data_IF_118096486271
#
_entry.id   IF_118096486271
#
_cell.length_a   1.000
_cell.length_b   1.000
_cell.length_c   1.000
_cell.angle_alpha   90.00
_cell.angle_beta   90.00
_cell.angle_gamma   90.00
#
_symmetry.space_group_name_H-M   'P 1'
#
loop_
_entity.id
_entity.type
_entity.pdbx_description
1 polymer ?
#
# COMPACT_ATOMS: atom_id res chain seq x y z
N UNK A 1 -50.46 -26.92 8.70
CA UNK A 1 -50.57 -27.05 7.53
C UNK A 1 -50.73 -25.33 7.77
N UNK A 2 -49.28 -24.54 7.49
CA UNK A 2 -48.22 -24.88 5.95
C UNK A 2 -47.25 -25.25 6.26
N UNK A 3 -46.29 -26.15 5.28
CA UNK A 3 -45.34 -26.13 4.68
C UNK A 3 -45.49 -26.00 3.51
N UNK A 4 -45.43 -24.73 3.92
CA UNK A 4 -45.10 -23.59 1.82
C UNK A 4 -43.57 -24.45 2.15
N UNK A 5 -43.59 -25.88 1.97
CA UNK A 5 -42.14 -26.62 1.71
C UNK A 5 -40.70 -25.74 0.51
N UNK A 6 -39.84 -25.51 1.72
CA UNK A 6 -38.69 -24.72 1.49
C UNK A 6 -38.69 -24.91 -0.26
N UNK A 7 -38.35 -23.83 -1.20
CA UNK A 7 -38.09 -24.07 -2.72
C UNK A 7 -36.94 -24.78 -2.90
N UNK A 8 -36.64 -26.21 -3.48
CA UNK A 8 -35.07 -26.84 -3.55
C UNK A 8 -34.11 -25.77 -4.00
N UNK A 9 -34.60 -25.43 -5.45
CA UNK A 9 -33.92 -24.07 -5.32
C UNK A 9 -33.23 -23.23 -4.96
N UNK A 10 -33.83 -23.13 -3.90
CA UNK A 10 -33.46 -21.52 -2.90
C UNK A 10 -32.59 -22.39 -1.47
N UNK A 11 -32.22 -23.68 -1.54
CA UNK A 11 -31.65 -24.07 -0.74
C UNK A 11 -30.16 -23.53 -0.80
N UNK A 12 -29.53 -23.23 0.49
CA UNK A 12 -28.26 -23.15 0.80
C UNK A 12 -27.38 -21.65 -0.34
N UNK A 13 -28.89 -20.78 -0.25
CA UNK A 13 -28.50 -19.57 -1.11
C UNK A 13 -27.97 -18.34 -0.05
N UNK A 14 -28.66 -18.39 1.33
CA UNK A 14 -28.71 -18.00 2.18
C UNK A 14 -27.29 -18.71 3.23
N UNK A 15 -26.38 -18.20 4.09
CA UNK A 15 -26.64 -18.78 5.61
C UNK A 15 -27.74 -18.05 6.72
N UNK A 16 -28.71 -18.89 7.16
CA UNK A 16 -29.09 -18.37 8.13
C UNK A 16 -29.67 -19.39 8.97
N UNK A 17 -28.98 -20.37 8.79
CA UNK A 17 -28.66 -21.41 9.55
C UNK A 17 -27.25 -22.08 10.40
N UNK A 18 -27.87 -22.55 11.62
CA UNK A 18 -26.40 -22.72 12.13
C UNK A 18 -25.81 -24.34 11.17
N UNK A 19 -26.53 -25.19 10.66
CA UNK A 19 -26.28 -25.92 9.72
C UNK A 19 -25.14 -25.73 8.19
N UNK A 20 -25.73 -24.32 7.82
CA UNK A 20 -25.20 -24.02 6.81
C UNK A 20 -23.83 -22.78 7.27
N UNK A 21 -23.68 -22.51 8.09
CA UNK A 21 -22.66 -21.88 8.76
C UNK A 21 -21.73 -23.07 9.05
N UNK A 22 -21.79 -24.35 9.98
CA UNK A 22 -21.29 -25.63 9.74
C UNK A 22 -20.68 -25.66 8.39
N UNK A 23 -21.47 -25.69 7.53
CA UNK A 23 -20.64 -26.38 6.00
C UNK A 23 -20.25 -25.49 5.44
N UNK A 24 -20.48 -24.00 5.66
CA UNK A 24 -19.46 -23.04 5.36
C UNK A 24 -17.51 -23.42 5.98
N UNK A 25 -17.78 -23.38 7.10
CA UNK A 25 -16.65 -24.39 7.94
C UNK A 25 -16.35 -25.22 7.28
N UNK A 26 -16.82 -26.14 7.56
CA UNK A 26 -16.64 -27.66 6.81
C UNK A 26 -15.09 -27.38 5.65
N UNK A 27 -16.50 -26.61 4.80
CA UNK A 27 -15.43 -26.27 3.55
C UNK A 27 -14.19 -25.78 3.46
N UNK A 28 -14.10 -24.79 4.16
CA UNK A 28 -13.05 -24.16 4.82
C UNK A 28 -11.97 -24.64 5.48
N UNK A 29 -12.16 -25.46 6.15
CA UNK A 29 -11.63 -26.84 6.64
C UNK A 29 -10.47 -27.74 5.74
N UNK A 30 -11.91 -28.05 4.85
CA UNK A 30 -11.43 -29.75 3.47
C UNK A 30 -10.61 -28.96 2.36
N UNK A 31 -10.54 -27.94 2.08
CA UNK A 31 -10.18 -26.79 0.77
C UNK A 31 -8.70 -26.01 1.73
N UNK A 32 -8.26 -26.16 2.64
CA UNK A 32 -7.61 -25.12 3.18
C UNK A 32 -6.13 -25.75 2.66
N UNK A 33 -6.05 -27.07 2.30
CA UNK A 33 -4.55 -27.76 1.83
C UNK A 33 -4.73 -26.97 -0.04
N UNK A 34 -5.80 -27.31 -0.71
CA UNK A 34 -5.85 -27.04 -1.45
C UNK A 34 -5.97 -25.50 -2.23
N UNK A 35 -5.94 -24.67 -1.21
CA UNK A 35 -5.90 -23.19 -1.06
C UNK A 35 -4.41 -23.26 -1.26
N UNK A 36 -4.01 -23.53 -0.06
CA UNK A 36 -2.36 -23.12 -0.10
C UNK A 36 -1.43 -23.86 -1.25
N UNK A 37 -2.18 -24.96 -1.66
CA UNK A 37 -1.13 -25.65 -2.71
C UNK A 37 -1.13 -25.56 -3.83
N UNK A 38 -2.41 -24.94 -4.51
CA UNK A 38 -2.55 -24.92 -5.73
C UNK A 38 -3.65 -23.83 -6.19
N UNK A 39 -3.88 -22.90 -5.44
CA UNK A 39 -4.73 -21.86 -5.68
C UNK A 39 -4.43 -20.20 -5.33
N UNK A 40 -3.32 -20.69 -4.03
CA UNK A 40 -3.20 -19.27 -2.83
C UNK A 40 -2.12 -18.32 -3.93
N UNK A 41 -1.13 -19.20 -4.68
CA UNK A 41 -0.14 -17.93 -5.40
C UNK A 41 -0.51 -17.73 -7.03
N UNK A 42 -1.63 -18.10 -7.31
CA UNK A 42 -2.36 -17.05 -8.23
C UNK A 42 -3.38 -16.48 -7.78
N UNK A 43 -3.74 -16.68 -6.61
CA UNK A 43 -4.67 -15.67 -6.13
C UNK A 43 -3.96 -14.17 -5.39
N UNK A 44 -2.65 -14.61 -4.83
CA UNK A 44 -1.41 -13.54 -4.37
C UNK A 44 -1.15 -12.42 -5.70
N UNK A 45 -0.93 -13.33 -6.89
CA UNK A 45 -0.45 -12.78 -7.62
C UNK A 45 -1.89 -12.16 -8.46
N UNK A 46 -2.61 -12.26 -8.61
CA UNK A 46 -4.14 -11.32 -9.05
C UNK A 46 -3.88 -10.17 -8.10
N UNK A 47 -3.92 -10.25 -7.07
CA UNK A 47 -4.68 -9.32 -5.76
C UNK A 47 -2.70 -8.35 -6.06
N UNK A 48 -1.73 -8.57 -5.83
CA UNK A 48 -0.44 -7.88 -6.23
C UNK A 48 -0.37 -7.21 -7.42
N UNK A 49 -1.29 -7.72 -8.75
CA UNK A 49 -1.28 -7.32 -10.14
C UNK A 49 -2.52 -6.26 -9.74
N UNK A 50 -3.60 -6.24 -9.63
CA UNK A 50 -4.38 -5.51 -9.19
C UNK A 50 -3.98 -4.20 -8.23
N UNK A 51 -3.62 -4.44 -7.27
CA UNK A 51 -2.53 -3.62 -6.74
C UNK A 51 -1.70 -2.41 -7.05
N UNK A 52 -0.53 -3.14 -7.89
CA UNK A 52 0.31 -2.49 -8.72
C UNK A 52 -0.14 -1.77 -9.90
N UNK A 53 -1.14 -2.04 -10.66
CA UNK A 53 -1.82 -1.14 -11.23
C UNK A 53 -2.70 -0.16 -10.89
N UNK A 54 -3.10 -0.22 -9.52
CA UNK A 54 -4.00 1.12 -8.74
C UNK A 54 -2.94 2.12 -8.70
N UNK A 55 -1.68 1.59 -7.94
CA UNK A 55 -0.46 1.94 -7.73
C UNK A 55 0.57 3.15 -8.75
N UNK A 56 -0.23 2.76 -9.81
CA UNK A 56 0.48 3.29 -11.30
C UNK A 56 0.32 4.53 -11.98
N UNK A 57 -1.10 4.68 -11.18
CA UNK A 57 -1.82 5.86 -11.76
C UNK A 57 -2.07 6.58 -10.30
N UNK A 58 -2.48 8.15 -10.14
CA UNK A 58 -2.77 8.62 -8.80
C UNK A 58 -4.13 8.19 -8.08
N UNK A 59 -4.13 7.96 -6.72
CA UNK A 59 -4.70 7.62 -5.99
C UNK A 59 -5.53 8.76 -4.52
N UNK A 60 -6.34 9.21 -4.34
CA UNK A 60 -6.74 10.01 -3.45
C UNK A 60 -6.95 9.59 -2.33
N UNK A 61 -5.95 10.52 -1.10
CA UNK A 61 -5.68 9.61 0.21
C UNK A 61 -7.05 9.84 0.92
N UNK A 62 -7.52 10.43 0.34
CA UNK A 62 -8.70 10.94 1.36
C UNK A 62 -10.18 10.07 1.60
N UNK A 63 -10.25 9.65 -0.04
CA UNK A 63 -12.11 9.12 -0.46
C UNK A 63 -11.57 7.67 -0.86
N UNK A 64 -10.16 7.46 -1.33
CA UNK A 64 -9.51 6.18 -1.74
C UNK A 64 -9.61 5.66 -3.32
N UNK A 65 -10.50 6.90 -3.69
CA UNK A 65 -10.16 7.07 -5.42
C UNK A 65 -9.62 6.68 -6.19
N UNK A 66 -9.36 5.93 -7.24
CA UNK A 66 -8.00 5.89 -7.99
C UNK A 66 -8.36 5.91 -9.83
N UNK A 67 -7.43 6.13 -10.04
CA UNK A 67 -7.34 6.89 -11.85
C UNK A 67 -7.38 5.15 -12.26
N UNK A 68 -7.13 4.50 -12.02
CA UNK A 68 -7.15 2.55 -12.82
C UNK A 68 -7.81 2.32 -11.45
N UNK A 69 -9.19 1.82 -12.14
CA UNK A 69 -9.85 0.82 -11.38
C UNK A 69 -10.67 -0.10 -11.85
N UNK A 70 -11.20 -0.81 -11.38
CA UNK A 70 -12.23 -2.35 -11.64
C UNK A 70 -13.58 -1.58 -11.70
N UNK A 71 -13.81 -1.02 -10.61
CA UNK A 71 -15.23 -0.40 -10.33
C UNK A 71 -15.56 1.27 -10.58
N UNK A 72 -16.55 1.98 -11.25
CA UNK A 72 -16.89 3.37 -11.77
C UNK A 72 -17.24 3.88 -10.68
N UNK A 73 -17.58 3.60 -9.49
CA UNK A 73 -18.10 4.31 -7.99
C UNK A 73 -16.34 5.02 -7.61
N UNK A 74 -15.46 4.24 -7.71
CA UNK A 74 -14.07 3.91 -7.14
C UNK A 74 -13.46 5.37 -8.13
N UNK A 75 -13.66 5.31 -9.28
CA UNK A 75 -13.00 6.02 -10.43
C UNK A 75 -12.80 7.50 -10.02
N UNK A 76 -11.55 8.00 -9.81
CA UNK A 76 -11.33 9.58 -9.85
C UNK A 76 -11.07 10.36 -11.06
N UNK A 77 -12.51 11.14 -11.20
CA UNK A 77 -13.14 11.69 -12.36
C UNK A 77 -11.69 13.01 -12.68
N UNK A 78 -11.51 13.72 -12.02
CA UNK A 78 -10.68 14.65 -11.92
C UNK A 78 -8.98 14.63 -11.44
N UNK A 79 -8.59 14.34 -13.15
CA UNK A 79 -6.61 14.07 -12.21
C UNK A 79 -5.85 15.04 -13.06
N UNK A 80 -5.62 15.68 -12.22
CA UNK A 80 -4.64 16.78 -12.79
C UNK A 80 -3.10 15.93 -13.71
N UNK A 81 -2.43 16.67 -14.48
CA UNK A 81 -1.14 16.21 -14.52
C UNK A 81 -0.38 15.32 -13.76
N UNK A 82 0.25 14.49 -13.64
CA UNK A 82 1.00 13.65 -12.93
C UNK A 82 2.32 13.38 -13.12
N UNK A 83 3.03 13.59 -12.93
CA UNK A 83 4.76 12.59 -12.81
C UNK A 83 5.50 11.78 -12.13
N UNK A 84 5.95 10.46 -12.90
CA UNK A 84 6.65 9.82 -12.53
C UNK A 84 8.16 10.13 -11.76
N UNK A 85 8.32 9.48 -10.58
CA UNK A 85 9.41 9.90 -9.77
C UNK A 85 10.27 8.91 -9.63
N UNK A 86 11.43 8.85 -9.75
CA UNK A 86 12.59 7.61 -9.01
C UNK A 86 13.26 7.97 -7.57
N UNK A 87 12.95 6.86 -6.75
CA UNK A 87 13.54 7.74 -5.72
C UNK A 87 14.42 6.50 -5.49
N UNK A 88 15.64 7.14 -4.60
CA UNK A 88 16.89 5.83 -4.05
C UNK A 88 16.99 5.53 -2.72
N UNK A 89 16.63 4.58 -2.42
CA UNK A 89 15.63 4.39 -1.19
C UNK A 89 17.07 3.83 -0.17
N UNK A 90 17.75 4.23 0.65
CA UNK A 90 18.85 3.68 1.82
C UNK A 90 18.25 2.80 2.51
N UNK A 91 18.34 1.46 2.92
CA UNK A 91 17.83 1.34 4.57
C UNK A 91 18.72 1.49 5.32
N UNK A 92 18.21 1.80 6.40
CA UNK A 92 18.66 2.27 7.75
C UNK A 92 18.76 1.03 8.67
N UNK A 93 17.06 0.22 8.53
CA UNK A 93 16.60 -0.82 9.39
C UNK A 93 17.29 -2.35 10.02
N UNK A 94 18.23 -2.42 8.70
CA UNK A 94 19.13 -3.73 9.18
C UNK A 94 20.51 -3.70 9.89
N UNK A 95 20.47 -2.90 10.44
CA UNK A 95 22.24 -2.61 11.91
C UNK A 95 21.42 -2.48 12.51
N UNK A 96 20.98 -4.35 13.47
CA UNK A 96 22.08 -4.36 14.74
C UNK A 96 23.36 -4.52 14.24
N UNK A 97 23.79 -3.03 15.56
CA UNK A 97 24.90 -2.69 15.70
C UNK A 97 26.18 -2.84 14.79
N UNK A 98 26.85 -1.92 14.31
CA UNK A 98 28.39 -1.73 13.60
C UNK A 98 28.52 -2.73 12.33
N UNK A 99 29.40 -1.24 11.65
CA UNK A 99 29.37 -2.10 10.18
C UNK A 99 28.59 -2.46 9.13
N UNK A 100 28.09 -1.41 8.45
CA UNK A 100 27.82 -1.75 7.14
C UNK A 100 28.55 -1.02 6.19
N UNK A 101 29.84 -1.46 5.47
CA UNK A 101 30.02 -0.33 4.36
C UNK A 101 29.07 0.15 3.38
N UNK A 102 28.76 1.00 2.85
CA UNK A 102 27.85 1.58 1.87
C UNK A 102 27.97 1.02 0.97
N UNK A 103 29.07 0.42 0.29
CA UNK A 103 28.96 -0.60 -0.76
C UNK A 103 28.15 -2.00 -0.88
N UNK A 104 27.83 -2.92 0.31
CA UNK A 104 27.47 -4.09 0.49
C UNK A 104 25.39 -3.72 0.23
N UNK A 105 25.00 -2.45 0.53
CA UNK A 105 23.71 -2.41 -0.16
C UNK A 105 23.42 -1.31 -0.59
N UNK A 106 23.20 -1.43 -2.23
CA UNK A 106 22.49 -0.61 -3.45
C UNK A 106 21.43 -0.16 -2.92
N UNK A 107 20.99 0.93 -3.53
CA UNK A 107 19.83 1.66 -2.81
C UNK A 107 19.23 0.91 -3.26
N UNK A 108 17.26 0.86 -2.53
CA UNK A 108 16.46 0.26 -3.32
C UNK A 108 16.05 1.35 -4.33
N UNK A 109 15.79 1.03 -5.56
CA UNK A 109 15.18 2.22 -6.20
C UNK A 109 13.67 2.30 -6.33
N UNK A 110 12.77 3.08 -5.76
CA UNK A 110 11.59 3.06 -5.94
C UNK A 110 10.49 4.13 -6.77
N UNK A 111 9.31 3.92 -7.43
CA UNK A 111 9.26 4.37 -8.36
C UNK A 111 7.81 5.23 -7.80
N UNK A 112 6.97 6.43 -7.66
CA UNK A 112 6.43 7.09 -6.92
C UNK A 112 5.77 8.38 -7.92
N UNK A 113 4.43 8.33 -7.56
CA UNK A 113 3.76 9.99 -8.52
C UNK A 113 4.43 11.49 -7.47
N UNK A 114 4.49 12.10 -8.21
CA UNK A 114 4.56 13.42 -7.70
C UNK A 114 3.22 14.29 -6.89
N UNK A 115 2.34 13.53 -7.02
CA UNK A 115 1.15 13.67 -6.01
C UNK A 115 0.63 12.51 -5.31
N UNK A 116 1.61 11.92 -5.24
CA UNK A 116 1.61 10.91 -3.61
C UNK A 116 1.87 11.40 -2.66
N UNK A 117 1.27 11.59 -1.74
CA UNK A 117 1.32 11.40 -0.57
C UNK A 117 2.38 11.12 0.18
N UNK A 118 2.93 11.61 1.28
CA UNK A 118 4.30 10.96 2.17
C UNK A 118 3.74 9.09 2.60
N UNK A 119 3.08 9.57 3.29
CA UNK A 119 1.84 7.94 3.58
C UNK A 119 1.81 6.74 2.22
N UNK A 120 1.30 7.71 1.30
CA UNK A 120 1.36 6.68 0.14
C UNK A 120 2.91 6.32 -0.67
N UNK A 121 3.93 7.11 -0.18
CA UNK A 121 5.45 6.89 -0.51
C UNK A 121 5.79 6.03 0.12
N UNK A 122 5.86 6.26 1.31
CA UNK A 122 6.47 5.16 1.95
C UNK A 122 5.54 3.74 2.20
N UNK A 123 4.26 3.41 1.92
CA UNK A 123 3.78 2.62 1.49
C UNK A 123 4.09 1.63 0.41
N UNK A 124 4.73 2.43 -0.92
CA UNK A 124 4.85 2.29 -2.17
C UNK A 124 6.47 1.51 -1.82
N UNK A 125 7.43 2.50 -0.96
CA UNK A 125 8.75 1.97 -0.87
C UNK A 125 8.46 0.68 0.23
N UNK A 126 7.49 0.57 1.26
CA UNK A 126 7.81 -0.37 2.15
C UNK A 126 7.20 -1.97 1.06
N UNK A 127 6.27 -1.86 0.30
CA UNK A 127 6.03 -2.95 -0.66
C UNK A 127 7.22 -3.07 -1.63
N UNK A 128 8.24 -2.43 -2.35
CA UNK A 128 9.27 -2.35 -2.92
C UNK A 128 10.10 -3.23 -1.88
N UNK A 129 10.39 -2.66 -0.52
CA UNK A 129 11.38 -3.74 -0.17
C UNK A 129 11.16 -4.99 0.83
N UNK A 130 9.38 -5.30 0.90
CA UNK A 130 9.10 -6.39 1.18
C UNK A 130 9.17 -7.58 -0.23
N UNK A 131 9.02 -6.71 -1.12
CA UNK A 131 9.45 -7.96 -2.31
C UNK A 131 10.30 -8.28 -2.98
N UNK A 132 11.26 -7.41 -2.59
CA UNK A 132 12.71 -7.68 -2.68
C UNK A 132 13.61 -8.60 -1.40
N UNK A 133 13.03 -8.34 -0.50
CA UNK A 133 13.46 -8.80 0.93
C UNK A 133 12.82 -10.08 1.94
N UNK A 134 11.20 -10.33 1.05
CA UNK A 134 10.66 -10.92 2.03
C UNK A 134 9.87 -10.09 3.36
N UNK A 135 8.55 -11.19 2.84
CA UNK A 135 7.91 -10.01 4.81
C UNK A 135 7.82 -10.65 5.83
N UNK A 136 8.94 -9.08 6.54
CA UNK A 136 9.45 -9.46 8.12
C UNK A 136 7.81 -9.02 8.32
N UNK A 137 7.51 -9.62 10.03
CA UNK A 137 6.37 -9.01 10.77
C UNK A 137 7.11 -7.96 11.57
N UNK A 138 8.31 -7.85 11.71
CA UNK A 138 9.31 -7.14 12.18
C UNK A 138 8.51 -5.38 12.37
N UNK A 139 8.27 -4.81 11.33
CA UNK A 139 7.91 -3.62 10.91
C UNK A 139 6.83 -3.43 10.36
N UNK A 140 6.34 -2.15 10.99
CA UNK A 140 4.76 -1.74 10.06
C UNK A 140 5.37 -0.20 9.52
N UNK A 141 4.24 -0.14 8.52
CA UNK A 141 4.09 1.37 7.83
C UNK A 141 4.16 2.89 8.68
N UNK A 142 3.71 2.36 10.06
CA UNK A 142 3.88 3.34 11.11
C UNK A 142 5.04 3.71 11.57
N UNK A 143 5.83 2.41 11.89
CA UNK A 143 6.83 2.71 12.36
C UNK A 143 8.44 3.10 11.88
N UNK A 144 7.91 3.68 10.73
CA UNK A 144 8.99 3.60 9.67
C UNK A 144 8.83 5.51 9.07
N UNK A 145 9.58 6.27 9.23
CA UNK A 145 10.01 7.86 8.71
C UNK A 145 10.46 7.52 7.42
N UNK A 146 10.50 8.88 6.70
CA UNK A 146 10.82 9.13 5.67
C UNK A 146 11.86 10.48 5.31
N UNK A 147 13.46 10.26 5.67
CA UNK A 147 14.07 11.29 6.00
C UNK A 147 14.67 11.32 4.52
N UNK A 148 14.74 12.73 4.31
CA UNK A 148 15.35 13.13 2.87
C UNK A 148 16.68 13.25 3.36
N UNK A 149 17.88 13.30 3.16
CA UNK A 149 19.16 14.08 2.82
C UNK A 149 19.28 14.44 1.64
N UNK A 150 19.68 15.56 2.22
CA UNK A 150 20.21 17.09 1.54
C UNK A 150 21.34 17.61 1.91
N UNK A 151 22.45 17.74 0.89
CA UNK A 151 23.96 18.39 1.19
C UNK A 151 23.96 18.99 2.88
N UNK A 152 24.24 17.87 3.59
CA UNK A 152 24.36 17.68 4.87
C UNK A 152 23.13 18.21 6.17
N UNK A 153 21.66 18.60 5.39
CA UNK A 153 20.53 19.38 5.93
C UNK A 153 19.68 17.64 5.69
N UNK A 154 19.71 17.51 7.21
CA UNK A 154 18.29 15.92 7.25
C UNK A 154 17.09 16.52 7.25
N UNK A 155 16.26 16.04 6.71
CA UNK A 155 14.56 16.41 7.16
C UNK A 155 13.25 15.60 6.85
N UNK A 156 13.11 15.11 7.96
CA UNK A 156 11.76 13.83 8.16
C UNK A 156 10.23 14.64 7.10
N UNK A 157 10.25 13.81 5.82
CA UNK A 157 8.76 14.02 5.34
C UNK A 157 7.72 13.77 5.98
N UNK A 158 6.58 14.50 6.36
CA UNK A 158 5.36 14.41 6.68
C UNK A 158 4.01 14.81 6.11
N UNK A 159 2.65 13.94 5.77
CA UNK A 159 1.51 14.33 5.45
C UNK A 159 0.99 15.65 5.75
N UNK A 160 1.68 15.78 7.05
CA UNK A 160 1.20 17.42 7.16
C UNK A 160 2.24 17.55 8.20
N UNK A 161 2.97 19.28 7.82
CA UNK A 161 4.35 19.60 8.53
C UNK A 161 3.87 21.14 8.80
N UNK A 162 4.56 22.18 8.99
CA UNK A 162 4.79 23.65 9.02
C UNK A 162 4.63 24.29 7.59
N UNK A 163 5.06 23.16 6.85
CA UNK A 163 5.26 23.83 5.23
C UNK A 163 3.73 23.41 4.95
N UNK A 164 2.76 22.86 5.09
CA UNK A 164 1.79 22.42 4.79
C UNK A 164 0.97 23.56 4.30
N UNK A 165 0.20 23.67 2.89
CA UNK A 165 -0.67 24.90 1.92
C UNK A 165 -1.78 24.61 3.06
N UNK A 166 -2.41 25.61 3.61
CA UNK A 166 -3.72 25.72 3.92
C UNK A 166 -4.94 26.22 3.18
N UNK A 167 -5.75 25.53 2.65
CA UNK A 167 -7.05 25.45 1.76
C UNK A 167 -7.52 27.10 2.43
N UNK A 168 -8.41 27.99 1.33
CA UNK A 168 -9.34 28.54 1.86
C UNK A 168 -10.65 28.65 2.80
N UNK A 169 -10.97 27.00 2.95
CA UNK A 169 -11.68 26.65 3.83
C UNK A 169 -11.27 26.57 5.16
N UNK A 170 -9.50 27.17 5.48
CA UNK A 170 -9.16 26.43 6.58
C UNK A 170 -8.05 24.92 6.80
N UNK A 171 -8.42 24.15 5.61
CA UNK A 171 -8.07 22.70 6.11
C UNK A 171 -6.57 22.63 5.05
N UNK A 172 -5.93 21.95 5.94
CA UNK A 172 -4.87 21.76 5.50
C UNK A 172 -4.71 20.19 4.14
N UNK A 173 -4.07 20.33 3.06
CA UNK A 173 -3.98 20.00 2.35
C UNK A 173 -2.63 18.82 2.06
N UNK A 174 -3.25 17.50 2.30
CA UNK A 174 -1.61 16.76 2.44
C UNK A 174 -0.57 17.07 1.70
N UNK A 175 0.65 17.08 1.84
CA UNK A 175 2.09 17.06 1.43
C UNK A 175 1.74 16.05 0.59
N UNK A 176 2.51 16.01 -0.74
CA UNK A 176 2.73 15.21 -1.54
C UNK A 176 4.52 15.40 -1.68
N UNK A 177 4.85 14.57 -2.72
CA UNK A 177 6.40 14.44 -3.19
C UNK A 177 6.60 15.57 -3.88
N UNK A 178 5.62 16.25 -4.93
CA UNK A 178 5.84 17.40 -5.75
C UNK A 178 5.82 18.50 -4.89
N UNK A 179 5.12 18.10 -3.51
CA UNK A 179 5.02 19.76 -2.46
C UNK A 179 6.30 19.67 -1.85
N UNK A 180 7.15 18.82 -1.58
CA UNK A 180 8.69 18.70 -1.50
C UNK A 180 9.76 18.93 -3.04
N UNK A 181 8.73 19.21 -3.60
CA UNK A 181 10.02 19.20 -4.93
C UNK A 181 11.08 18.08 -5.43
N UNK A 182 10.83 17.20 -4.30
CA UNK A 182 11.84 15.88 -4.85
C UNK A 182 12.30 15.66 -5.95
N UNK A 183 13.77 15.43 -6.38
CA UNK A 183 14.19 14.99 -7.46
C UNK A 183 14.83 13.47 -7.37
N UNK A 184 15.13 13.21 -9.02
CA UNK A 184 16.01 11.60 -8.57
C UNK A 184 17.30 11.96 -7.93
N UNK A 185 17.80 13.17 -7.65
CA UNK A 185 19.44 12.77 -7.42
C UNK A 185 18.97 13.03 -5.92
N UNK A 186 18.03 12.91 -5.12
CA UNK A 186 18.32 13.15 -3.61
C UNK A 186 18.07 11.74 -2.90
N UNK A 187 18.82 11.23 -1.69
CA UNK A 187 18.83 10.05 -0.87
C UNK A 187 17.67 10.38 -0.37
N UNK A 188 16.86 8.96 0.04
CA UNK A 188 16.28 9.05 1.22
C UNK A 188 16.28 7.92 2.03
N UNK A 189 16.23 8.05 3.31
CA UNK A 189 16.71 7.01 4.25
C UNK A 189 15.46 6.35 4.75
N UNK A 190 14.90 5.56 5.13
CA UNK A 190 13.76 4.62 6.32
C UNK A 190 14.46 4.76 7.28
N UNK A 191 13.69 5.67 8.56
CA UNK A 191 13.86 5.72 9.92
C UNK A 191 13.55 5.12 10.73
N UNK A 192 13.45 3.82 12.17
CA UNK A 192 12.68 3.60 12.42
C UNK A 192 11.94 4.63 13.59
N UNK A 193 10.73 5.14 13.79
CA UNK A 193 10.53 5.63 15.01
C UNK A 193 11.21 5.16 16.51
#
# INVERSE_FOLDING_TARGET
MDQAGAQPKLLLRRTETVVEKLLTNWVSICMYGYLRETVGESLFSLVSAIKQRINQGPVDAVTGKALYTLNEDWLLWQVSEFNTVKLNVFNLITTDAGDCDLDDNPPLSVEVLDCDTIGQTKEKIFDAFMNKYGHSQKFHTKDIDLQLDKNETHRILRDIDESSHVLENGLKKLNTIGHYKVTEAWVFLLVLL
#
